data_IF_132038149914
#
_entry.id   IF_132038149914
#
_cell.length_a   1.000
_cell.length_b   1.000
_cell.length_c   1.000
_cell.angle_alpha   90.00
_cell.angle_beta   90.00
_cell.angle_gamma   90.00
#
_symmetry.space_group_name_H-M   'P 1'
#
loop_
_entity.id
_entity.type
_entity.pdbx_description
1 polymer ?
#
# COMPACT_ATOMS: atom_id res chain seq x y z
N UNK A 1 15.27 13.61 -15.14
CA UNK A 1 13.94 13.46 -15.84
C UNK A 1 12.82 13.15 -15.06
N UNK A 2 12.31 14.56 -14.36
CA UNK A 2 10.76 14.21 -13.80
C UNK A 2 9.89 13.55 -14.49
N UNK A 3 9.44 12.33 -14.17
CA UNK A 3 8.50 11.64 -14.85
C UNK A 3 7.17 12.82 -14.76
N UNK A 4 6.67 13.30 -16.41
CA UNK A 4 5.01 13.96 -16.24
C UNK A 4 4.29 13.04 -15.30
N UNK A 5 3.94 14.32 -14.30
CA UNK A 5 2.55 13.45 -13.21
C UNK A 5 2.99 12.89 -12.19
N UNK A 6 4.25 12.38 -11.88
CA UNK A 6 4.91 12.19 -10.32
C UNK A 6 5.07 13.43 -9.64
N UNK A 7 4.27 13.42 -8.31
CA UNK A 7 4.61 15.17 -7.89
C UNK A 7 5.32 14.91 -6.78
N UNK A 8 5.16 14.01 -5.54
CA UNK A 8 5.77 13.45 -4.52
C UNK A 8 6.34 12.12 -4.92
N UNK A 9 7.88 11.54 -4.40
CA UNK A 9 7.76 10.22 -4.45
C UNK A 9 8.96 10.25 -2.67
N UNK A 10 8.58 9.29 -1.64
CA UNK A 10 8.96 8.67 -0.55
C UNK A 10 9.65 7.03 -0.74
N UNK A 11 10.58 6.86 -0.63
CA UNK A 11 11.08 5.75 -0.33
C UNK A 11 11.79 5.07 0.77
N UNK A 12 11.55 3.75 1.11
CA UNK A 12 11.93 2.43 1.99
C UNK A 12 12.59 1.90 1.67
N UNK A 13 13.81 1.30 2.32
CA UNK A 13 13.95 0.09 2.68
C UNK A 13 13.51 -0.42 3.42
N UNK A 14 13.21 -2.00 3.68
CA UNK A 14 12.96 -2.98 4.12
C UNK A 14 14.44 -3.11 5.12
N UNK A 15 14.07 -2.82 6.27
CA UNK A 15 15.69 -3.80 7.68
C UNK A 15 16.15 -4.38 7.20
N UNK A 16 15.09 -5.59 6.56
CA UNK A 16 16.16 -6.94 6.23
C UNK A 16 16.70 -7.06 4.66
N UNK A 17 16.40 -6.13 3.94
CA UNK A 17 17.15 -5.85 2.69
C UNK A 17 16.22 -6.07 1.49
N UNK A 18 14.99 -7.20 2.13
CA UNK A 18 14.21 -8.12 1.01
C UNK A 18 13.25 -7.73 -0.10
N UNK A 19 13.07 -6.04 0.80
CA UNK A 19 12.21 -5.05 -0.51
C UNK A 19 12.52 -3.83 -0.03
N UNK A 20 12.11 -3.24 -1.18
CA UNK A 20 11.89 -1.42 -0.91
C UNK A 20 10.84 -1.24 -1.55
N UNK A 21 9.56 -0.23 -0.44
CA UNK A 21 8.76 0.24 -1.26
C UNK A 21 8.63 1.88 -1.40
N UNK A 22 7.88 2.26 -2.03
CA UNK A 22 8.22 3.48 -2.92
C UNK A 22 6.70 4.18 -2.82
N UNK A 23 6.24 5.18 -2.04
CA UNK A 23 4.98 5.71 -1.94
C UNK A 23 5.06 6.64 -2.95
N UNK A 24 4.23 7.07 -4.16
CA UNK A 24 4.02 7.94 -5.44
C UNK A 24 2.92 8.57 -5.14
N UNK A 25 2.74 10.02 -5.53
CA UNK A 25 2.12 10.52 -5.12
C UNK A 25 1.87 11.32 -6.92
N UNK A 26 0.63 10.71 -7.22
CA UNK A 26 0.52 11.29 -8.95
C UNK A 26 -0.54 12.00 -9.41
N UNK A 27 -0.79 12.68 -10.24
CA UNK A 27 -1.57 13.54 -11.13
C UNK A 27 -1.72 12.99 -11.74
N UNK A 28 -3.35 13.00 -12.39
CA UNK A 28 -3.89 11.91 -13.41
C UNK A 28 -4.36 13.29 -14.70
N UNK A 29 -4.94 13.02 -16.07
CA UNK A 29 -4.81 13.77 -16.83
C UNK A 29 -5.85 14.94 -16.51
N UNK A 30 -7.23 14.86 -15.64
CA UNK A 30 -8.16 15.39 -14.92
C UNK A 30 -7.71 16.67 -13.82
N UNK A 31 -6.22 16.06 -13.34
CA UNK A 31 -6.07 16.85 -11.89
C UNK A 31 -6.16 16.48 -11.19
N UNK A 32 -7.13 15.17 -11.10
CA UNK A 32 -7.08 14.45 -9.32
C UNK A 32 -5.74 13.54 -9.08
N UNK A 33 -5.90 13.66 -8.00
CA UNK A 33 -4.15 13.12 -7.24
C UNK A 33 -4.50 11.59 -7.00
N UNK A 34 -3.78 10.80 -7.17
CA UNK A 34 -3.53 9.25 -6.40
C UNK A 34 -2.53 8.95 -5.79
N UNK A 35 -2.11 8.08 -4.70
CA UNK A 35 -1.40 7.29 -4.20
C UNK A 35 -0.89 6.01 -4.84
N UNK A 36 -0.05 5.75 -5.18
CA UNK A 36 0.55 4.49 -5.80
C UNK A 36 1.60 3.74 -4.65
N UNK A 37 1.42 2.96 -3.70
CA UNK A 37 2.41 1.96 -3.16
C UNK A 37 2.66 0.92 -4.07
N UNK A 38 4.19 1.07 -4.19
CA UNK A 38 4.59 -0.31 -4.83
C UNK A 38 5.81 -0.77 -4.26
N UNK A 39 5.35 -2.53 -4.33
CA UNK A 39 6.61 -3.13 -3.53
C UNK A 39 7.39 -3.48 -4.42
N UNK A 40 9.06 -3.33 -4.23
CA UNK A 40 9.63 -4.03 -5.35
C UNK A 40 10.83 -5.03 -4.41
N UNK A 41 10.44 -6.39 -4.87
CA UNK A 41 11.32 -7.45 -4.25
C UNK A 41 12.41 -7.97 -5.06
N UNK A 42 13.62 -8.10 -4.65
CA UNK A 42 14.19 -9.61 -5.65
C UNK A 42 14.18 -10.80 -5.63
N UNK A 43 13.83 -11.34 -7.13
CA UNK A 43 14.06 -12.88 -6.77
C UNK A 43 14.63 -13.38 -7.23
N UNK A 44 14.75 -14.78 -7.16
CA UNK A 44 15.36 -15.71 -7.34
C UNK A 44 16.49 -15.94 -8.62
N UNK A 45 16.12 -15.08 -9.71
CA UNK A 45 16.63 -14.99 -11.09
C UNK A 45 17.41 -13.90 -10.80
N UNK A 46 17.32 -12.90 -9.77
CA UNK A 46 18.37 -11.88 -9.83
C UNK A 46 17.34 -10.64 -10.33
N UNK A 47 16.08 -10.93 -11.01
CA UNK A 47 15.27 -9.92 -11.24
C UNK A 47 14.57 -8.97 -10.07
N UNK A 48 13.84 -7.90 -10.64
CA UNK A 48 12.87 -7.62 -9.53
C UNK A 48 11.39 -7.83 -9.66
N UNK A 49 10.60 -7.85 -9.34
CA UNK A 49 9.05 -8.12 -8.82
C UNK A 49 8.56 -7.18 -8.22
N UNK A 50 7.35 -6.67 -9.00
CA UNK A 50 7.30 -5.17 -8.45
C UNK A 50 5.44 -5.71 -8.32
N UNK A 51 5.33 -5.13 -7.21
CA UNK A 51 3.52 -4.88 -6.88
C UNK A 51 2.90 -4.00 -6.86
N UNK A 52 2.00 -3.23 -7.33
CA UNK A 52 1.38 -1.86 -7.00
C UNK A 52 0.07 -1.67 -6.58
N UNK A 53 0.01 -0.99 -5.80
CA UNK A 53 -1.67 -0.72 -4.95
C UNK A 53 -1.81 1.32 -5.73
N UNK A 54 -2.90 1.24 -6.14
CA UNK A 54 -3.16 2.41 -6.13
C UNK A 54 -4.27 2.98 -5.39
N UNK A 55 -4.66 3.82 -4.45
CA UNK A 55 -5.44 4.94 -3.35
C UNK A 55 -5.87 5.91 -4.47
N UNK A 56 -7.02 5.65 -4.63
CA UNK A 56 -7.60 7.33 -5.23
C UNK A 56 -8.18 8.27 -4.07
N UNK A 57 -7.85 9.66 -4.35
CA UNK A 57 -8.29 10.77 -3.44
C UNK A 57 -10.24 10.47 -2.47
N UNK A 58 -10.41 9.72 -3.47
CA UNK A 58 -11.92 9.59 -2.96
C UNK A 58 -12.09 8.64 -2.15
N UNK A 59 -11.37 7.62 -2.11
CA UNK A 59 -11.32 6.60 -0.84
C UNK A 59 -10.33 6.36 0.11
N UNK A 60 -9.47 7.64 0.28
CA UNK A 60 -8.05 8.11 0.55
C UNK A 60 -8.05 8.12 2.22
N UNK A 61 -9.25 8.89 2.41
CA UNK A 61 -10.17 9.12 3.97
C UNK A 61 -10.36 7.49 4.73
N UNK A 62 -11.03 6.74 4.11
CA UNK A 62 -11.18 5.04 4.56
C UNK A 62 -9.78 4.49 4.28
N UNK A 63 -9.53 4.57 3.34
CA UNK A 63 -8.33 3.58 3.24
C UNK A 63 -7.03 4.10 4.84
N UNK A 64 -7.11 5.53 4.81
CA UNK A 64 -6.39 5.98 6.46
C UNK A 64 -6.56 5.55 7.61
N UNK A 65 -8.27 5.03 7.56
CA UNK A 65 -8.65 4.87 8.80
C UNK A 65 -8.42 3.33 9.42
N UNK A 66 -8.55 2.96 7.72
CA UNK A 66 -8.07 1.17 8.32
C UNK A 66 -7.23 0.87 8.29
N UNK A 67 -6.31 1.15 7.16
CA UNK A 67 -4.96 1.15 7.47
C UNK A 67 -3.95 0.96 8.74
N UNK A 68 -4.61 2.21 9.90
CA UNK A 68 -3.85 2.31 10.60
C UNK A 68 -4.06 1.66 11.68
N UNK A 69 -5.87 1.16 11.70
CA UNK A 69 -6.09 0.27 12.62
C UNK A 69 -5.77 -1.74 12.50
N UNK A 70 -5.38 -1.78 10.82
CA UNK A 70 -4.45 -2.62 10.88
C UNK A 70 -3.14 -2.67 11.19
N UNK A 71 -2.49 -1.56 11.08
CA UNK A 71 -0.99 -1.42 11.58
C UNK A 71 -0.63 -1.19 13.34
N UNK A 72 -1.85 -0.80 14.21
CA UNK A 72 -2.11 -1.10 15.30
C UNK A 72 -2.40 -2.34 15.75
N UNK A 73 -2.93 -3.20 15.56
CA UNK A 73 -3.51 -4.48 15.52
C UNK A 73 -1.62 -5.60 15.05
N UNK A 74 -1.06 -5.23 14.07
CA UNK A 74 -0.30 -5.63 13.65
C UNK A 74 1.41 -5.63 14.74
N UNK A 75 1.12 -4.09 15.26
CA UNK A 75 2.64 -3.48 15.98
C UNK A 75 1.93 -3.91 17.90
N UNK A 76 0.85 -4.21 17.97
CA UNK A 76 0.31 -4.97 18.97
C UNK A 76 0.37 -6.25 19.41
N UNK A 77 0.93 -7.28 18.09
CA UNK A 77 0.86 -8.35 18.30
C UNK A 77 -0.35 -9.47 18.76
N UNK A 78 -1.30 -8.68 18.66
CA UNK A 78 -2.58 -9.07 19.70
C UNK A 78 -3.26 -10.13 18.64
N UNK A 79 -3.72 -9.72 17.63
CA UNK A 79 -3.97 -10.88 17.32
C UNK A 79 -4.75 -10.99 15.67
N UNK A 80 -4.79 -12.11 14.72
CA UNK A 80 -4.91 -12.18 13.29
C UNK A 80 -5.94 -11.00 13.02
N UNK A 81 -6.16 -10.16 12.23
CA UNK A 81 -7.16 -9.03 11.86
C UNK A 81 -6.89 -8.91 10.19
N UNK A 82 -8.50 -8.96 9.60
CA UNK A 82 -8.55 -8.49 8.44
C UNK A 82 -10.34 -7.59 8.51
N UNK A 83 -9.76 -6.60 7.16
CA UNK A 83 -10.41 -5.98 7.29
C UNK A 83 -10.62 -5.56 5.65
N UNK A 84 -11.83 -5.47 5.06
CA UNK A 84 -12.38 -5.56 3.41
C UNK A 84 -12.61 -4.31 3.32
N UNK A 85 -12.25 -3.12 2.80
CA UNK A 85 -12.87 -1.69 2.44
C UNK A 85 -13.28 -1.87 0.83
N UNK A 86 -14.49 -1.62 0.46
CA UNK A 86 -15.56 -1.37 -0.35
C UNK A 86 -15.11 -0.37 -1.12
N UNK A 87 -14.62 0.65 -2.38
CA UNK A 87 -14.49 1.75 -2.48
C UNK A 87 -15.85 1.98 -3.05
N UNK A 88 -16.34 3.58 -3.01
CA UNK A 88 -17.44 4.09 -4.05
C UNK A 88 -17.79 3.43 -5.16
N UNK A 89 -16.96 3.64 -5.78
CA UNK A 89 -16.91 2.90 -7.74
C UNK A 89 -17.12 1.76 -7.39
N UNK A 90 -17.22 0.94 -6.56
CA UNK A 90 -17.72 -0.68 -6.89
C UNK A 90 -16.33 -1.26 -7.50
N UNK A 91 -15.77 -0.30 -8.43
CA UNK A 91 -14.58 -1.30 -8.78
C UNK A 91 -13.32 -2.18 -8.40
N UNK A 92 -13.49 -1.29 -7.13
CA UNK A 92 -12.08 -1.95 -6.55
C UNK A 92 -12.56 -2.32 -4.78
N UNK A 93 -11.56 -2.99 -4.47
CA UNK A 93 -11.95 -3.58 -2.89
C UNK A 93 -10.52 -3.55 -2.34
N UNK A 94 -10.20 -2.88 -1.10
CA UNK A 94 -8.74 -3.06 -0.60
C UNK A 94 -9.30 -4.00 0.39
N UNK A 95 -8.14 -4.47 1.02
CA UNK A 95 -7.75 -5.94 1.62
C UNK A 95 -6.64 -5.63 2.54
N UNK A 96 -7.13 -5.56 4.33
CA UNK A 96 -5.88 -5.23 5.20
C UNK A 96 -5.88 -6.47 6.30
N UNK A 97 -4.39 -7.17 5.92
CA UNK A 97 -4.68 -8.75 7.00
C UNK A 97 -3.48 -8.53 7.61
N UNK A 98 -3.42 -8.52 8.85
CA UNK A 98 -2.80 -9.05 9.88
C UNK A 98 -2.59 -10.54 10.07
N UNK A 99 -1.63 -10.89 9.93
CA UNK A 99 -0.99 -12.59 10.01
C UNK A 99 0.29 -13.07 10.70
N UNK A 100 0.35 -13.68 11.45
CA UNK A 100 1.60 -14.57 12.12
C UNK A 100 2.24 -15.16 10.96
N UNK A 101 3.65 -15.08 11.05
CA UNK A 101 4.70 -15.55 10.28
C UNK A 101 4.90 -16.83 11.15
N UNK A 102 5.26 -17.86 10.04
CA UNK A 102 5.80 -19.45 11.04
C UNK A 102 7.18 -18.94 11.88
N UNK A 103 7.05 -17.44 11.94
CA UNK A 103 8.80 -17.37 12.68
C UNK A 103 8.01 -16.63 14.14
N UNK A 104 6.67 -16.15 14.17
CA UNK A 104 6.12 -15.61 15.37
C UNK A 104 5.55 -14.19 15.28
N UNK A 105 6.54 -13.47 14.31
CA UNK A 105 6.34 -11.96 14.04
C UNK A 105 4.94 -12.35 12.89
N UNK A 106 3.99 -11.19 13.56
CA UNK A 106 2.63 -10.41 12.55
C UNK A 106 3.58 -9.92 11.51
N UNK A 107 2.83 -9.76 10.06
CA UNK A 107 3.43 -8.94 9.21
C UNK A 107 1.54 -8.12 8.75
N UNK A 108 1.28 -7.44 8.43
CA UNK A 108 0.40 -6.72 7.20
C UNK A 108 0.71 -6.66 6.13
N UNK A 109 -0.69 -7.42 5.29
CA UNK A 109 -0.79 -7.66 4.21
C UNK A 109 -1.98 -6.59 3.63
N UNK A 110 -1.25 -6.02 2.34
CA UNK A 110 -2.65 -4.75 1.77
C UNK A 110 -2.54 -5.73 0.45
N UNK A 111 -3.89 -5.62 -0.12
CA UNK A 111 -4.40 -6.42 -0.99
C UNK A 111 -5.56 -5.35 -1.98
N UNK A 112 -5.37 -5.30 -3.17
CA UNK A 112 -5.95 -4.55 -4.04
C UNK A 112 -7.05 -5.71 -4.68
N UNK A 113 -8.07 -5.81 -4.84
CA UNK A 113 -8.36 -6.39 -6.04
C UNK A 113 -9.56 -5.26 -7.28
N UNK A 114 -9.15 -5.53 -8.49
CA UNK A 114 -9.75 -4.15 -9.05
C UNK A 114 -10.51 -5.32 -10.25
N UNK A 115 -11.52 -4.95 -10.60
CA UNK A 115 -12.45 -5.23 -12.08
C UNK A 115 -12.15 -4.54 -12.96
N UNK A 116 -11.92 -5.07 -13.92
CA UNK A 116 -11.58 -4.98 -15.45
C UNK A 116 -12.86 -4.79 -16.45
N UNK A 117 -12.79 -3.94 -17.44
CA UNK A 117 -14.02 -3.60 -17.99
C UNK A 117 -14.63 -5.40 -18.72
N UNK A 118 -13.77 -6.08 -19.05
CA UNK A 118 -14.48 -7.46 -19.09
C UNK A 118 -15.08 -8.30 -18.18
N UNK A 119 -14.79 -7.60 -16.94
CA UNK A 119 -15.57 -8.56 -15.68
C UNK A 119 -14.27 -9.13 -15.08
N UNK A 120 -13.30 -9.44 -15.61
CA UNK A 120 -11.70 -10.31 -15.12
C UNK A 120 -11.71 -9.39 -13.67
N UNK A 121 -10.38 -9.99 -12.54
CA UNK A 121 -10.48 -9.40 -11.44
C UNK A 121 -8.71 -9.29 -11.73
N UNK A 122 -8.15 -8.39 -11.04
CA UNK A 122 -6.74 -8.54 -10.94
C UNK A 122 -6.67 -8.25 -9.65
N UNK A 123 -5.69 -9.08 -8.88
CA UNK A 123 -5.26 -8.83 -7.70
C UNK A 123 -3.63 -8.92 -7.09
N UNK A 124 -3.83 -8.01 -6.27
CA UNK A 124 -2.04 -7.30 -6.15
C UNK A 124 -1.90 -7.02 -4.89
N UNK A 125 -0.82 -7.16 -4.04
CA UNK A 125 -0.79 -7.38 -2.96
C UNK A 125 0.70 -6.58 -2.22
N UNK A 126 1.00 -6.19 -1.43
CA UNK A 126 1.94 -5.86 -0.63
C UNK A 126 2.30 -6.48 0.32
N UNK A 127 3.47 -6.55 1.30
CA UNK A 127 3.70 -7.03 2.47
C UNK A 127 4.17 -6.78 3.02
N UNK A 128 4.19 -6.01 3.86
CA UNK A 128 4.69 -5.44 4.80
C UNK A 128 5.30 -5.67 6.28
N UNK A 129 6.38 -5.78 6.57
CA UNK A 129 7.01 -6.34 8.37
C UNK A 129 7.45 -5.63 9.18
N UNK A 130 6.84 -6.29 10.40
CA UNK A 130 6.68 -5.24 11.59
C UNK A 130 7.66 -4.90 11.41
N UNK A 131 9.16 -4.97 11.94
CA UNK A 131 10.34 -4.26 11.81
C UNK A 131 10.04 -2.95 10.75
N UNK A 132 9.88 -2.78 9.51
CA UNK A 132 9.12 -2.09 8.55
C UNK A 132 8.09 -0.86 8.78
N UNK A 133 7.53 -1.26 9.35
CA UNK A 133 6.07 -1.12 9.64
C UNK A 133 6.02 0.51 10.35
N UNK A 134 6.35 1.08 11.49
CA UNK A 134 6.64 2.34 11.79
C UNK A 134 7.14 3.29 10.77
N UNK A 135 8.23 2.81 9.63
CA UNK A 135 8.79 3.85 8.91
C UNK A 135 7.76 3.61 7.43
N UNK A 136 7.13 2.63 7.30
CA UNK A 136 6.12 2.09 5.95
C UNK A 136 4.95 3.70 6.53
N UNK A 137 4.54 3.52 7.81
CA UNK A 137 3.64 4.12 8.09
C UNK A 137 3.80 5.69 7.80
N UNK A 138 4.81 6.01 8.41
CA UNK A 138 5.29 7.57 8.42
C UNK A 138 5.58 7.89 6.98
N UNK A 139 6.13 6.96 6.11
CA UNK A 139 6.19 7.73 4.28
C UNK A 139 4.83 7.80 4.08
N UNK A 140 3.76 6.23 4.43
CA UNK A 140 2.35 7.07 4.20
C UNK A 140 2.00 7.96 4.32
N UNK A 141 1.96 8.77 5.81
CA UNK A 141 1.23 9.64 6.33
C UNK A 141 1.60 11.22 5.42
N UNK A 142 3.18 11.01 5.54
CA UNK A 142 3.56 11.70 4.41
C UNK A 142 3.05 12.27 3.20
N UNK A 143 3.04 10.94 2.73
CA UNK A 143 2.57 11.00 1.22
C UNK A 143 0.84 11.53 1.04
N UNK A 144 -0.06 10.78 1.98
CA UNK A 144 -1.15 11.53 2.42
C UNK A 144 -1.48 13.16 2.65
N UNK A 145 -0.73 13.10 3.58
CA UNK A 145 0.00 15.28 3.53
C UNK A 145 -0.15 15.78 2.67
N UNK A 146 0.93 15.12 1.68
CA UNK A 146 1.21 16.09 0.76
C UNK A 146 0.04 15.66 -0.34
N UNK A 147 -1.05 14.94 -0.35
CA UNK A 147 -2.33 15.08 -1.20
C UNK A 147 -2.88 15.83 -0.75
N UNK A 148 -3.38 16.19 1.12
CA UNK A 148 -4.01 16.73 1.48
C UNK A 148 -3.92 18.25 1.36
N UNK A 149 -2.21 18.62 1.09
CA UNK A 149 -1.76 19.85 0.95
C UNK A 149 -1.62 20.52 -0.23
N UNK A 150 -2.64 20.02 -1.61
CA UNK A 150 -2.86 20.10 -2.99
C UNK A 150 -4.63 21.17 -3.08
#
# INVERSE_FOLDING_TARGET
>A
MGKRGELFTEKLFSENGSKTYFFNVKENRFGDYFLNIVESSKNDNGRFDRYSIIVFEEDLDLFVSDFRKAATAAKEMDSEYMKELRTGSGKRVYTFHVKKSSRGDFNLIIGESRSNYSGSFQNESIKVFTEDLEKFLENFEKSVAFIESK
#
